data_IF_463579197611
#
_entry.id   IF_463579197611
#
_cell.length_a   1.000
_cell.length_b   1.000
_cell.length_c   1.000
_cell.angle_alpha   90.00
_cell.angle_beta   90.00
_cell.angle_gamma   90.00
#
_symmetry.space_group_name_H-M   'P 1'
#
loop_
_entity.id
_entity.type
_entity.pdbx_description
1 polymer ?
#
# COMPACT_ATOMS: atom_id res chain seq x y z
N UNK A 1 36.18 -7.20 -9.82
CA UNK A 1 34.96 -8.74 -10.04
C UNK A 1 34.38 -8.78 -9.00
N UNK A 2 35.06 -8.74 -7.68
CA UNK A 2 34.33 -8.58 -6.53
C UNK A 2 32.98 -7.87 -6.19
N UNK A 3 32.76 -6.62 -6.70
CA UNK A 3 31.41 -5.56 -6.50
C UNK A 3 30.78 -5.98 -7.35
N UNK A 4 30.77 -6.70 -8.30
CA UNK A 4 29.55 -7.21 -9.36
C UNK A 4 29.20 -8.27 -8.83
N UNK A 5 29.87 -9.28 -8.15
CA UNK A 5 29.28 -10.56 -7.41
C UNK A 5 28.07 -10.53 -6.04
N UNK A 6 28.70 -9.20 -5.73
CA UNK A 6 28.03 -9.09 -4.19
C UNK A 6 27.13 -8.38 -4.27
N UNK A 7 27.05 -7.01 -5.60
CA UNK A 7 25.71 -6.61 -5.80
C UNK A 7 24.58 -7.70 -6.53
N UNK A 8 25.52 -8.95 -7.03
CA UNK A 8 24.17 -9.87 -8.21
C UNK A 8 23.74 -10.66 -6.95
N UNK A 9 24.48 -10.93 -5.63
CA UNK A 9 24.07 -11.75 -4.17
C UNK A 9 22.91 -10.91 -3.86
N UNK A 10 23.50 -9.49 -3.42
CA UNK A 10 22.21 -8.70 -2.60
C UNK A 10 20.93 -8.55 -3.42
N UNK A 11 21.13 -8.74 -5.08
CA UNK A 11 19.82 -8.59 -6.05
C UNK A 11 18.93 -9.65 -5.78
N UNK A 12 19.78 -10.84 -5.63
CA UNK A 12 19.25 -12.07 -5.29
C UNK A 12 18.45 -12.32 -4.41
N UNK A 13 18.99 -12.07 -3.32
CA UNK A 13 18.10 -12.00 -2.25
C UNK A 13 16.85 -11.18 -1.90
N UNK A 14 17.05 -9.49 -2.11
CA UNK A 14 16.14 -9.14 -2.59
C UNK A 14 15.21 -9.85 -2.96
N UNK A 15 15.41 -9.81 -4.30
CA UNK A 15 14.22 -10.65 -4.82
C UNK A 15 13.39 -11.64 -4.64
N UNK A 16 14.31 -12.66 -4.30
CA UNK A 16 14.24 -14.12 -3.26
C UNK A 16 13.11 -13.96 -1.96
N UNK A 17 13.23 -12.36 -1.67
CA UNK A 17 12.48 -12.48 -0.05
C UNK A 17 11.17 -11.76 -0.46
N UNK A 18 11.46 -10.67 -1.57
CA UNK A 18 9.99 -10.11 -2.05
C UNK A 18 9.01 -11.04 -2.61
N UNK A 19 9.76 -12.11 -3.40
CA UNK A 19 8.56 -13.22 -4.35
C UNK A 19 8.43 -14.16 -2.86
N UNK A 20 9.01 -14.34 -1.54
CA UNK A 20 8.58 -15.31 -0.96
C UNK A 20 7.15 -14.25 -0.09
N UNK A 21 7.30 -13.08 0.31
CA UNK A 21 6.62 -12.28 0.55
C UNK A 21 5.19 -11.90 -0.30
N UNK A 22 5.06 -11.77 -1.35
CA UNK A 22 4.21 -11.79 -2.62
C UNK A 22 3.46 -13.43 -2.59
N UNK A 23 4.04 -14.43 -2.49
CA UNK A 23 3.65 -15.71 -1.99
C UNK A 23 2.91 -16.01 -1.09
N UNK A 24 3.47 -15.82 0.48
CA UNK A 24 2.74 -15.68 1.63
C UNK A 24 1.20 -14.65 1.59
N UNK A 25 1.05 -13.45 0.57
CA UNK A 25 0.29 -12.38 0.62
C UNK A 25 -0.87 -13.30 -0.34
N UNK A 26 -0.47 -14.45 -0.77
CA UNK A 26 -1.63 -14.83 -1.80
C UNK A 26 -2.06 -15.52 -1.08
N UNK A 27 -1.19 -16.66 -0.64
CA UNK A 27 -1.84 -17.40 0.08
C UNK A 27 -2.83 -17.32 1.22
N UNK A 28 -2.50 -16.13 1.96
CA UNK A 28 -3.19 -15.38 2.49
C UNK A 28 -4.71 -15.07 2.53
N UNK A 29 -4.35 -14.74 0.90
CA UNK A 29 -6.18 -14.18 0.23
C UNK A 29 -6.62 -15.34 -0.31
N UNK A 30 -5.90 -16.73 -0.24
CA UNK A 30 -6.68 -17.89 -0.69
C UNK A 30 -7.88 -17.93 0.59
N UNK A 31 -6.78 -17.67 1.74
CA UNK A 31 -7.85 -18.61 2.84
C UNK A 31 -8.73 -17.30 3.46
N UNK A 32 -8.60 -16.40 2.83
CA UNK A 32 -9.53 -14.88 3.41
C UNK A 32 -8.99 -14.15 4.68
N UNK A 33 -7.39 -14.17 4.98
CA UNK A 33 -6.76 -13.80 5.72
C UNK A 33 -6.24 -12.02 5.69
N UNK A 34 -6.39 -11.71 3.96
CA UNK A 34 -5.76 -10.74 3.19
C UNK A 34 -6.09 -10.67 1.64
N UNK A 35 -6.83 -9.63 1.62
CA UNK A 35 -7.49 -8.97 0.73
C UNK A 35 -6.81 -7.36 0.51
N UNK A 36 -6.90 -7.32 -1.53
CA UNK A 36 -6.77 -6.26 -1.99
C UNK A 36 -7.64 -5.39 -1.97
N UNK A 37 -8.41 -4.52 -1.19
CA UNK A 37 -9.53 -4.11 -1.62
C UNK A 37 -9.47 -1.90 -2.05
N UNK A 38 -9.94 -1.84 -2.51
CA UNK A 38 -10.79 -0.17 -2.98
C UNK A 38 -10.51 0.25 -1.91
N UNK A 39 -10.00 1.49 -1.98
CA UNK A 39 -10.79 2.31 -0.34
C UNK A 39 -11.96 3.37 -0.75
N UNK A 40 -13.01 3.20 0.00
CA UNK A 40 -14.47 3.99 -0.10
C UNK A 40 -14.04 5.51 -0.31
N UNK A 41 -12.77 5.80 -0.43
CA UNK A 41 -12.57 7.08 0.17
C UNK A 41 -11.60 7.74 -0.69
N UNK A 42 -10.42 7.43 -0.84
CA UNK A 42 -9.35 7.66 -1.96
C UNK A 42 -9.44 6.75 -3.30
N UNK A 43 -10.11 5.80 -3.73
CA UNK A 43 -10.19 4.61 -4.63
C UNK A 43 -9.17 4.33 -4.96
N UNK A 44 -7.87 4.35 -4.38
CA UNK A 44 -6.98 3.16 -4.42
C UNK A 44 -6.53 2.49 -3.60
N UNK A 45 -5.96 1.32 -4.01
CA UNK A 45 -5.72 -0.37 -4.01
C UNK A 45 -5.43 -0.24 -2.47
N UNK A 46 -5.64 -1.11 -1.41
CA UNK A 46 -5.22 -0.84 -0.06
C UNK A 46 -5.06 -2.24 0.60
N UNK A 47 -4.41 -2.59 1.21
CA UNK A 47 -4.29 -3.95 1.83
C UNK A 47 -5.49 -4.34 3.08
N UNK A 48 -6.56 -5.16 3.18
CA UNK A 48 -7.35 -5.42 4.37
C UNK A 48 -7.70 -6.67 4.60
N UNK A 49 -7.69 -7.03 6.22
CA UNK A 49 -8.43 -8.41 6.82
C UNK A 49 -9.45 -8.91 6.07
N UNK A 50 -10.72 -7.78 5.78
CA UNK A 50 -12.01 -7.98 5.28
C UNK A 50 -12.07 -7.38 3.82
N UNK A 51 -12.65 -8.19 3.25
CA UNK A 51 -13.39 -8.40 1.60
C UNK A 51 -14.37 -7.22 1.76
N UNK A 52 -14.04 -5.97 1.86
CA UNK A 52 -15.12 -5.07 1.68
C UNK A 52 -14.53 -3.52 1.02
N UNK A 53 -14.84 -3.02 0.81
CA UNK A 53 -14.52 -1.37 0.66
C UNK A 53 -14.13 -0.73 2.03
N UNK A 54 -12.52 -0.26 2.11
CA UNK A 54 -12.27 0.06 3.44
C UNK A 54 -12.86 1.56 3.44
N UNK A 55 -13.42 2.25 4.85
CA UNK A 55 -13.95 3.32 4.62
C UNK A 55 -12.90 4.21 4.22
N UNK A 56 -11.38 4.43 4.92
CA UNK A 56 -10.08 4.73 4.98
C UNK A 56 -8.90 3.85 4.98
N UNK A 57 -7.81 4.48 3.42
CA UNK A 57 -6.55 3.80 3.43
C UNK A 57 -5.81 4.76 4.38
N UNK A 58 -4.41 3.87 4.73
CA UNK A 58 -3.40 4.05 5.16
C UNK A 58 -2.85 6.04 4.75
N UNK A 59 -3.24 5.74 3.25
CA UNK A 59 -2.98 6.92 2.59
C UNK A 59 -3.89 8.35 2.68
N UNK A 60 -5.22 7.76 3.27
CA UNK A 60 -6.28 8.89 3.91
C UNK A 60 -5.77 9.56 5.17
N UNK A 61 -5.31 8.59 6.01
CA UNK A 61 -4.87 8.39 7.35
C UNK A 61 -3.57 9.60 7.26
N UNK A 62 -2.75 9.07 6.51
CA UNK A 62 -1.74 10.06 7.03
C UNK A 62 -1.14 10.87 5.17
N UNK A 63 -1.95 11.64 5.01
CA UNK A 63 -1.73 12.64 3.99
C UNK A 63 -0.55 13.25 3.87
N UNK A 64 0.27 13.47 5.02
CA UNK A 64 1.20 14.58 5.14
C UNK A 64 2.86 13.52 4.67
N UNK A 65 2.59 11.94 5.05
CA UNK A 65 3.48 11.34 3.78
C UNK A 65 3.49 11.16 2.52
N UNK A 66 2.38 11.94 1.69
CA UNK A 66 2.02 11.56 0.40
C UNK A 66 2.31 12.79 -0.69
N UNK A 67 1.61 13.76 0.51
CA UNK A 67 1.79 15.65 0.22
C UNK A 67 2.02 16.08 1.43
N UNK A 68 3.28 16.31 1.57
CA UNK A 68 3.97 16.87 2.52
C UNK A 68 3.98 18.61 2.52
N UNK A 69 4.14 19.25 1.62
CA UNK A 69 3.91 20.93 1.11
C UNK A 69 2.34 21.16 0.70
N UNK A 70 1.27 20.29 0.77
CA UNK A 70 -0.18 20.16 0.89
C UNK A 70 -0.40 20.16 2.65
N UNK A 71 0.06 19.25 3.18
CA UNK A 71 -0.33 19.18 4.58
C UNK A 71 -0.23 20.30 5.23
N UNK A 72 1.46 20.86 4.78
CA UNK A 72 1.90 21.74 5.81
C UNK A 72 1.34 23.17 5.61
N UNK A 73 0.60 23.33 4.65
CA UNK A 73 -0.31 24.25 3.54
C UNK A 73 -1.99 24.26 4.41
N UNK A 74 -2.25 23.40 4.74
CA UNK A 74 -3.12 22.49 5.19
C UNK A 74 -3.19 22.25 6.41
N UNK A 75 -2.84 22.66 7.40
CA UNK A 75 -3.20 21.49 8.89
C UNK A 75 -4.11 21.13 9.31
N UNK A 76 -5.17 21.52 8.77
CA UNK A 76 -6.87 20.46 9.38
C UNK A 76 -6.83 19.81 8.13
N UNK A 77 -6.33 18.76 7.73
CA UNK A 77 -6.25 18.05 6.74
C UNK A 77 -7.48 17.39 6.56
N UNK A 78 -8.17 17.56 5.64
CA UNK A 78 -9.17 17.38 5.00
C UNK A 78 -9.17 15.64 4.67
N UNK A 79 -9.81 15.01 6.23
CA UNK A 79 -10.32 13.63 5.73
C UNK A 79 -10.82 13.35 4.17
N UNK A 80 -10.23 13.32 3.33
CA UNK A 80 -10.64 12.91 1.65
C UNK A 80 -11.68 12.04 2.17
N UNK A 81 -12.69 12.64 2.48
CA UNK A 81 -14.23 11.31 2.89
C UNK A 81 -15.40 11.98 2.40
N UNK A 82 -15.50 11.51 1.07
CA UNK A 82 -16.32 12.11 0.09
C UNK A 82 -15.73 12.65 -1.70
N UNK A 83 -14.20 11.58 -2.07
CA UNK A 83 -14.21 12.38 -3.23
C UNK A 83 -15.60 12.06 -4.20
N UNK A 84 -16.25 12.94 -4.60
CA UNK A 84 -17.12 12.61 -5.38
C UNK A 84 -17.62 12.21 -6.65
N UNK A 85 -16.02 11.44 -7.39
CA UNK A 85 -16.42 10.75 -8.15
C UNK A 85 -16.93 9.37 -8.58
N UNK A 86 -18.15 9.89 -8.81
CA UNK A 86 -18.45 8.66 -8.84
C UNK A 86 -18.82 7.56 -10.34
N UNK A 87 -18.33 6.70 -9.88
CA UNK A 87 -17.73 5.53 -11.01
C UNK A 87 -18.61 4.06 -10.20
#
# INVERSE_FOLDING_TARGET
MTVFEVATIALVIVLASVATAAIYLGLLNWIGGYYIVRCAACHHLTGSSVNSAQGSCPHCRHPTLLHPVYAARHPQSVRVVGDRLRY
#
